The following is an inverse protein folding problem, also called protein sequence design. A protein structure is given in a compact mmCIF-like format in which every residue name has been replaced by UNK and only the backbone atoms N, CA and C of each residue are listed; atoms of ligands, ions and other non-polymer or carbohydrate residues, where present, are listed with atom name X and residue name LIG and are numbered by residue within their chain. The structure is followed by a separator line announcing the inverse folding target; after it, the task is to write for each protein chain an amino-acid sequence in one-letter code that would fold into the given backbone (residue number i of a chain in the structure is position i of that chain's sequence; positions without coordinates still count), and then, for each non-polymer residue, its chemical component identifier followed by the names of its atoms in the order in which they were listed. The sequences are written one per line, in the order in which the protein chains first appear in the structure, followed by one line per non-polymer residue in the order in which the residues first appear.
data_IF_195520324069
#
_entry.id   IF_195520324069
#
_cell.length_a   1.000
_cell.length_b   1.000
_cell.length_c   1.000
_cell.angle_alpha   90.00
_cell.angle_beta   90.00
_cell.angle_gamma   90.00
#
_symmetry.space_group_name_H-M   'P 1'
#
loop_
_entity.id
_entity.type
_entity.pdbx_description
1 polymer ?
#
# COMPACT_ATOMS: atom_id res chain seq x y z
N UNK A 1 15.79 -17.91 -14.06
CA UNK A 1 14.73 -17.86 -13.16
C UNK A 1 13.95 -16.72 -13.28
N UNK A 2 12.90 -16.50 -13.55
CA UNK A 2 12.18 -15.59 -13.01
C UNK A 2 11.39 -15.42 -11.79
N UNK A 3 12.44 -14.32 -11.08
CA UNK A 3 11.98 -13.57 -10.07
C UNK A 3 10.76 -13.50 -9.74
N UNK A 4 9.90 -13.03 -10.71
CA UNK A 4 8.45 -12.41 -10.33
C UNK A 4 7.86 -12.61 -11.29
N UNK A 5 6.37 -12.91 -11.80
CA UNK A 5 5.69 -13.16 -13.02
C UNK A 5 4.43 -12.23 -12.49
N UNK A 6 3.52 -11.38 -13.74
CA UNK A 6 2.81 -10.72 -13.51
C UNK A 6 1.36 -11.50 -14.62
N UNK A 7 0.21 -11.63 -13.80
CA UNK A 7 -0.70 -12.00 -14.79
C UNK A 7 -1.39 -11.59 -14.58
N UNK A 8 -2.09 -10.74 -15.74
CA UNK A 8 -3.41 -9.80 -15.94
C UNK A 8 -4.19 -10.12 -16.69
N UNK A 9 -5.47 -9.77 -16.61
CA UNK A 9 -7.01 -9.62 -17.14
C UNK A 9 -7.54 -8.70 -17.13
N UNK A 10 -8.59 -8.58 -17.05
CA UNK A 10 -9.45 -7.49 -16.75
C UNK A 10 -10.44 -7.27 -15.48
N UNK A 11 -10.56 -8.64 -14.95
CA UNK A 11 -11.20 -8.92 -13.66
C UNK A 11 -10.27 -9.23 -12.73
N UNK A 12 -8.69 -9.46 -12.93
CA UNK A 12 -7.74 -9.72 -11.67
C UNK A 12 -6.36 -9.06 -12.36
N UNK A 13 -5.49 -9.46 -11.31
CA UNK A 13 -3.97 -8.68 -11.31
C UNK A 13 -3.18 -9.95 -10.61
N UNK A 14 -2.72 -11.25 -10.70
CA UNK A 14 -2.18 -12.02 -10.09
C UNK A 14 -0.48 -11.68 -10.02
N UNK A 15 0.13 -11.63 -8.90
CA UNK A 15 1.66 -11.33 -8.40
C UNK A 15 2.22 -12.82 -8.17
N UNK A 16 3.14 -13.22 -9.06
CA UNK A 16 3.74 -14.60 -8.73
C UNK A 16 4.97 -14.38 -8.39
N UNK A 17 5.56 -14.66 -6.93
CA UNK A 17 6.64 -14.66 -6.46
C UNK A 17 7.87 -15.58 -5.96
N UNK A 18 8.84 -16.07 -6.33
CA UNK A 18 9.80 -17.09 -5.62
C UNK A 18 9.77 -16.30 -4.24
N UNK A 19 9.95 -17.54 -3.25
CA UNK A 19 9.62 -17.36 -1.83
C UNK A 19 11.18 -16.16 -1.28
N UNK A 20 12.49 -16.49 -1.76
CA UNK A 20 13.34 -15.01 -1.72
C UNK A 20 12.93 -14.15 -2.16
N UNK A 21 12.24 -13.71 -3.20
CA UNK A 21 12.18 -12.47 -3.89
C UNK A 21 10.52 -12.03 -2.73
N UNK A 22 9.82 -12.97 -1.84
CA UNK A 22 8.55 -12.36 -1.77
C UNK A 22 9.55 -11.75 0.06
N UNK A 23 10.30 -12.82 0.44
CA UNK A 23 11.27 -12.54 1.52
C UNK A 23 11.90 -11.08 1.41
N UNK A 24 12.72 -11.24 0.35
CA UNK A 24 13.48 -9.39 0.08
C UNK A 24 12.10 -8.51 0.24
N UNK A 25 11.45 -8.31 -0.46
CA UNK A 25 10.53 -7.40 -1.18
C UNK A 25 9.78 -7.62 1.03
N UNK A 26 9.33 -8.34 1.32
CA UNK A 26 9.05 -7.84 2.94
C UNK A 26 9.57 -7.27 3.73
N UNK A 27 11.00 -7.68 3.80
CA UNK A 27 11.88 -7.41 4.55
C UNK A 27 12.44 -5.69 3.76
N UNK A 28 11.81 -5.38 2.89
CA UNK A 28 12.14 -4.06 2.40
C UNK A 28 10.68 -3.09 2.37
N UNK A 29 9.36 -3.45 3.44
CA UNK A 29 8.19 -3.27 3.61
C UNK A 29 7.77 -2.73 2.05
N UNK A 30 7.75 -3.38 1.39
CA UNK A 30 7.16 -3.46 0.09
C UNK A 30 5.49 -3.62 0.61
N UNK A 31 4.94 -2.47 -0.10
CA UNK A 31 2.93 -2.44 0.79
C UNK A 31 2.33 -4.00 0.64
N UNK A 32 2.56 -4.38 -0.86
CA UNK A 32 1.46 -5.76 -1.54
C UNK A 32 1.96 -7.12 -0.69
N UNK A 33 3.94 -7.30 -0.40
CA UNK A 33 4.00 -8.12 0.50
C UNK A 33 3.55 -7.56 2.07
N UNK A 34 3.80 -6.74 2.42
CA UNK A 34 3.15 -6.89 4.04
C UNK A 34 1.33 -7.18 3.62
N UNK A 35 0.51 -6.17 3.04
CA UNK A 35 -0.78 -6.86 2.63
C UNK A 35 -1.04 -8.29 2.65
N UNK A 36 -0.06 -9.18 2.12
CA UNK A 36 0.07 -10.73 1.96
C UNK A 36 0.49 -11.62 3.12
N UNK A 37 0.98 -10.59 4.06
CA UNK A 37 1.86 -11.23 5.52
C UNK A 37 0.72 -10.89 6.32
N UNK A 38 0.36 -9.79 6.24
CA UNK A 38 -0.83 -9.90 7.20
C UNK A 38 -2.41 -10.55 6.54
N UNK A 39 -2.04 -10.76 5.60
CA UNK A 39 -3.50 -11.44 5.58
C UNK A 39 -4.24 -12.15 6.22
N UNK A 40 -5.56 -11.85 6.49
CA UNK A 40 -6.47 -12.73 7.40
C UNK A 40 -6.36 -14.25 7.03
N UNK A 41 -6.44 -15.04 7.78
CA UNK A 41 -6.66 -16.62 7.65
C UNK A 41 -7.47 -17.27 6.72
N UNK A 42 -8.81 -16.46 6.58
CA UNK A 42 -9.69 -17.03 4.87
C UNK A 42 -9.30 -16.35 4.19
N UNK A 43 -8.79 -15.43 4.15
CA UNK A 43 -7.64 -15.00 2.35
C UNK A 43 -6.30 -16.05 2.36
N UNK A 44 -6.14 -16.89 3.02
CA UNK A 44 -5.19 -17.24 2.78
C UNK A 44 -5.30 -18.81 2.46
N UNK A 45 -4.93 -18.89 1.02
CA UNK A 45 -5.33 -20.46 0.18
C UNK A 45 -4.51 -21.65 1.13
N UNK A 46 -3.24 -21.36 0.65
CA UNK A 46 -1.84 -22.28 1.48
C UNK A 46 -0.83 -21.35 1.88
N UNK A 47 -0.81 -21.65 3.43
CA UNK A 47 0.87 -21.23 3.81
C UNK A 47 1.80 -22.53 3.63
N UNK A 48 2.92 -22.29 3.19
CA UNK A 48 4.07 -23.68 2.47
C UNK A 48 5.08 -22.84 4.15
N UNK A 49 5.18 -21.74 4.14
CA UNK A 49 6.50 -20.84 5.02
C UNK A 49 6.53 -19.72 5.92
N UNK A 50 6.71 -20.66 6.80
CA UNK A 50 5.98 -19.41 7.96
C UNK A 50 7.36 -18.42 7.95
N UNK A 51 7.40 -16.85 7.46
CA UNK A 51 8.18 -15.77 7.30
C UNK A 51 8.46 -15.29 9.58
N UNK A 52 8.87 -16.58 10.12
CA UNK A 52 8.98 -16.19 11.58
C UNK A 52 9.96 -14.91 12.21
N UNK A 53 10.97 -14.55 11.16
CA UNK A 53 11.79 -13.72 11.76
C UNK A 53 11.71 -12.46 11.31
N UNK A 54 10.47 -11.86 11.14
CA UNK A 54 9.69 -11.07 10.24
C UNK A 54 9.89 -9.86 11.68
N UNK A 55 10.78 -8.69 11.43
CA UNK A 55 10.79 -7.75 12.78
C UNK A 55 10.77 -6.35 11.57
N UNK A 56 9.53 -5.41 12.60
CA UNK A 56 9.65 -4.08 11.93
C UNK A 56 10.66 -3.47 12.33
N UNK A 57 11.80 -3.03 11.54
CA UNK A 57 12.68 -1.57 11.93
C UNK A 57 11.53 -0.41 11.93
N UNK A 58 11.15 0.46 12.71
CA UNK A 58 10.26 1.34 12.41
C UNK A 58 11.01 2.70 11.98
N UNK A 59 12.27 2.67 11.84
CA UNK A 59 13.41 4.05 10.96
C UNK A 59 12.81 3.54 9.35
N UNK A 60 13.26 2.05 9.04
CA UNK A 60 13.09 1.45 7.57
C UNK A 60 11.76 1.58 7.00
N UNK A 61 11.28 0.25 8.06
CA UNK A 61 9.58 0.86 7.73
C UNK A 61 8.87 2.50 7.39
N UNK A 62 8.70 3.17 7.92
CA UNK A 62 8.65 4.83 7.79
C UNK A 62 8.91 5.03 6.68
N UNK A 63 10.69 5.36 6.32
CA UNK A 63 10.97 5.63 4.88
C UNK A 63 10.56 4.48 3.85
N UNK A 64 10.58 3.54 3.97
CA UNK A 64 10.10 2.55 2.68
C UNK A 64 8.48 2.85 2.39
N UNK A 65 7.61 2.86 3.33
CA UNK A 65 6.05 3.52 3.32
C UNK A 65 5.91 5.05 2.52
N UNK A 66 6.74 5.94 3.16
CA UNK A 66 6.59 7.30 2.98
C UNK A 66 7.01 7.06 1.23
N UNK A 67 8.52 6.56 1.24
CA UNK A 67 8.84 6.26 -0.73
C UNK A 67 7.96 5.85 -1.36
N UNK A 68 7.65 4.68 -1.26
CA UNK A 68 6.07 4.28 -1.83
C UNK A 68 4.79 5.25 -2.11
N UNK A 69 4.43 5.41 -1.11
CA UNK A 69 3.33 6.75 -1.32
C UNK A 69 3.86 7.68 -1.75
N UNK A 70 4.90 8.39 -1.87
CA UNK A 70 5.63 9.72 -2.86
C UNK A 70 5.69 8.98 -4.24
N UNK A 71 6.32 8.01 -4.45
CA UNK A 71 6.62 7.62 -5.92
C UNK A 71 5.42 7.13 -6.39
N UNK A 72 3.82 6.74 -5.67
CA UNK A 72 2.58 6.02 -6.27
C UNK A 72 2.00 7.77 -6.59
N UNK A 73 1.91 8.51 -5.74
CA UNK A 73 1.92 10.02 -6.11
C UNK A 73 2.28 10.13 -7.31
N UNK A 74 3.60 10.72 -7.32
CA UNK A 74 4.28 10.92 -8.71
C UNK A 74 3.48 10.17 -10.12
N UNK A 75 3.45 8.73 -9.74
CA UNK A 75 3.12 7.69 -10.55
C UNK A 75 1.41 8.21 -11.37
N UNK A 76 1.04 8.67 -10.30
CA UNK A 76 -0.48 9.28 -10.69
C UNK A 76 -0.69 9.76 -11.27
N UNK A 77 0.11 11.05 -10.99
CA UNK A 77 0.00 12.67 -11.98
C UNK A 77 0.55 12.18 -13.27
N UNK A 78 1.53 10.98 -13.43
CA UNK A 78 1.94 10.73 -14.98
C UNK A 78 0.96 10.29 -15.39
N UNK A 79 0.12 9.36 -14.85
CA UNK A 79 -0.90 8.41 -15.94
C UNK A 79 -1.94 9.70 -16.09
N UNK A 80 -2.63 10.23 -14.99
CA UNK A 80 -3.22 11.41 -15.74
C UNK A 80 -2.51 12.30 -17.13
N UNK A 81 -1.57 12.53 -17.11
CA UNK A 81 -1.15 13.11 -18.07
C UNK A 81 -0.60 12.53 -19.17
N UNK A 82 -0.76 11.21 -18.93
CA UNK A 82 -0.79 10.37 -20.34
C UNK A 82 -1.99 9.46 -20.61
N UNK A 83 -2.70 10.54 -20.08
CA UNK A 83 -4.64 10.27 -20.67
C UNK A 83 -4.56 8.78 -19.83
N UNK A 84 -4.06 8.12 -18.78
CA UNK A 84 -4.52 6.34 -18.83
C UNK A 84 -5.23 6.96 -17.04
N UNK A 85 -6.47 7.46 -17.60
CA UNK A 85 -7.37 8.20 -15.81
C UNK A 85 -7.35 7.43 -14.96
N UNK A 86 -7.85 6.26 -15.16
CA UNK A 86 -8.12 4.57 -14.36
C UNK A 86 -7.11 4.57 -13.60
N UNK A 87 -5.90 4.11 -14.54
CA UNK A 87 -4.82 3.76 -13.57
C UNK A 87 -3.84 5.67 -12.46
N UNK A 88 -4.16 6.52 -13.49
CA UNK A 88 -3.82 7.38 -12.50
C UNK A 88 -4.66 7.56 -11.12
N UNK A 89 -6.03 7.19 -11.27
CA UNK A 89 -7.26 7.06 -10.10
C UNK A 89 -6.40 6.30 -9.10
N UNK A 90 -6.25 4.83 -9.51
CA UNK A 90 -5.74 4.15 -8.84
C UNK A 90 -4.44 4.57 -8.33
N UNK A 91 -3.62 4.98 -8.85
CA UNK A 91 -2.18 4.60 -8.39
C UNK A 91 -2.47 5.79 -6.87
N UNK A 92 -3.34 7.08 -7.36
CA UNK A 92 -3.69 8.39 -6.15
C UNK A 92 -4.13 7.88 -4.98
N UNK A 93 -5.29 6.45 -5.13
CA UNK A 93 -6.13 5.73 -4.24
C UNK A 93 -4.92 5.28 -3.40
N UNK A 94 -3.85 4.33 -4.01
CA UNK A 94 -2.84 3.85 -3.60
C UNK A 94 -1.92 4.26 -2.55
N UNK A 95 -1.14 5.38 -2.93
CA UNK A 95 -0.32 6.22 -2.42
C UNK A 95 -1.30 6.59 -0.96
N UNK A 96 -2.57 6.82 -0.92
CA UNK A 96 -3.13 6.85 0.36
C UNK A 96 -3.25 5.74 1.23
N UNK A 97 -3.58 4.97 0.72
CA UNK A 97 -3.96 3.45 1.39
C UNK A 97 -2.70 2.82 2.17
N UNK A 98 -1.55 3.23 1.35
CA UNK A 98 0.25 3.11 1.28
C UNK A 98 0.37 3.10 3.24
N UNK A 99 0.26 4.73 3.09
CA UNK A 99 0.08 5.71 4.46
C UNK A 99 -0.88 5.02 5.65
N UNK A 100 -2.39 4.65 5.35
CA UNK A 100 -3.00 4.18 6.60
C UNK A 100 -2.25 3.07 6.84
N UNK A 101 -2.50 2.32 5.74
CA UNK A 101 -2.50 0.39 6.74
C UNK A 101 -0.76 0.47 7.28
N UNK A 102 0.16 1.34 6.72
CA UNK A 102 1.46 1.70 7.41
C UNK A 102 0.90 2.68 8.94
N UNK A 103 -0.21 3.14 9.05
CA UNK A 103 -0.74 4.13 10.22
C UNK A 103 -0.96 2.37 10.93
N UNK A 104 -1.85 1.64 10.29
CA UNK A 104 -2.90 0.60 11.35
C UNK A 104 -1.36 -0.17 11.95
N UNK A 105 -0.02 -0.66 11.07
CA UNK A 105 1.20 -1.37 11.31
C UNK A 105 1.41 -0.77 12.75
N UNK A 106 1.92 0.35 12.37
CA UNK A 106 2.31 1.48 13.83
C UNK A 106 1.41 0.79 14.98
N UNK A 107 0.13 1.15 14.67
CA UNK A 107 -0.42 0.95 15.60
C UNK A 107 -0.86 -0.46 16.53
N UNK A 108 -1.22 -1.55 15.68
CA UNK A 108 -1.54 -2.95 16.15
C UNK A 108 -0.07 -3.74 15.98
N UNK A 109 0.68 -3.26 14.90
CA UNK A 109 1.71 -4.72 14.73
C UNK A 109 1.36 -5.37 13.78
N UNK A 110 0.17 -5.12 12.60
CA UNK A 110 -0.19 -5.47 11.74
C UNK A 110 -1.38 -4.59 10.82
N UNK A 111 -1.42 -4.85 9.96
CA UNK A 111 -3.13 -4.55 9.07
C UNK A 111 -4.34 -5.05 10.04
N UNK A 112 -5.36 -3.96 10.56
CA UNK A 112 -6.24 -4.47 11.62
C UNK A 112 -7.52 -4.36 10.81
N UNK A 113 -7.81 -3.66 9.56
CA UNK A 113 -9.09 -3.29 8.77
C UNK A 113 -8.57 -3.67 7.25
N UNK A 114 -8.35 -4.42 6.63
CA UNK A 114 -8.25 -4.01 4.95
C UNK A 114 -9.46 -3.41 4.55
N UNK A 115 -10.64 -2.95 5.23
CA UNK A 115 -11.71 -2.78 4.61
C UNK A 115 -11.93 -0.77 4.82
N UNK A 116 -10.71 -0.45 5.78
CA UNK A 116 -10.81 0.96 5.83
C UNK A 116 -10.66 2.30 5.09
N UNK A 117 -10.58 1.54 3.82
CA UNK A 117 -10.16 2.51 2.77
C UNK A 117 -11.00 2.68 1.51
N UNK A 118 -12.14 1.50 1.80
CA UNK A 118 -13.42 0.79 0.81
C UNK A 118 -14.08 2.13 0.93
N UNK A 119 -14.48 3.39 1.39
CA UNK A 119 -15.38 4.18 1.51
C UNK A 119 -14.83 5.11 0.23
N UNK A 120 -12.88 5.18 0.55
CA UNK A 120 -12.13 6.56 -0.52
C UNK A 120 -11.83 5.49 -1.45
N UNK A 121 -11.86 4.54 -1.73
CA UNK A 121 -11.61 4.04 -3.11
C UNK A 121 -13.30 4.42 -3.70
N UNK A 122 -14.39 3.89 -3.22
CA UNK A 122 -15.59 4.15 -4.26
C UNK A 122 -15.98 5.44 -4.63
N UNK A 123 -15.20 6.40 -3.63
CA UNK A 123 -15.50 7.89 -3.60
C UNK A 123 -14.85 8.10 -4.97
N UNK A 124 -13.28 7.60 -4.66
CA UNK A 124 -12.56 8.37 -6.15
C UNK A 124 -13.34 7.19 -7.16
N UNK A 125 -14.04 6.31 -7.51
CA UNK A 125 -14.67 5.55 -8.50
C UNK A 125 -15.60 6.27 -9.01
N UNK A 126 -16.06 6.83 -7.91
CA UNK A 126 -17.48 7.94 -8.65
C UNK A 126 -17.07 9.57 -8.79
N UNK A 127 -15.67 9.40 -8.61
CA UNK A 127 -15.80 11.07 -8.96
C UNK A 127 -15.29 10.82 -10.61
N UNK A 128 -16.04 11.64 -11.67
CA UNK A 128 -15.41 12.01 -12.98
C UNK A 128 -14.44 13.45 -13.32
N UNK A 129 -13.20 12.51 -12.60
CA UNK A 129 -11.81 13.42 -12.80
C UNK A 129 -10.97 12.79 -14.29
N UNK A 130 -10.75 14.03 -15.00
CA UNK A 130 -10.43 13.61 -16.62
C UNK A 130 -9.08 14.49 -16.35
N UNK A 131 -8.63 14.77 -15.15
CA UNK A 131 -6.98 15.89 -15.19
C UNK A 131 -6.71 15.54 -13.60
N UNK A 132 -5.57 15.60 -13.65
CA UNK A 132 -4.55 15.52 -12.26
C UNK A 132 -5.08 16.76 -11.40
N UNK A 133 -5.24 18.13 -11.75
CA UNK A 133 -5.36 18.99 -10.93
C UNK A 133 -6.31 18.85 -10.25
N UNK A 134 -7.64 18.75 -10.64
CA UNK A 134 -8.93 18.73 -9.90
C UNK A 134 -8.48 17.51 -8.70
N UNK A 135 -8.46 16.38 -9.45
CA UNK A 135 -8.12 14.93 -8.16
C UNK A 135 -6.75 15.55 -7.00
N UNK A 136 -5.85 16.30 -7.55
CA UNK A 136 -4.71 16.46 -6.87
C UNK A 136 -5.28 17.62 -5.10
N UNK A 137 -6.49 18.59 -6.29
CA UNK A 137 -7.18 19.53 -4.86
C UNK A 137 -7.80 18.94 -4.55
N UNK A 138 -8.10 18.12 -4.51
CA UNK A 138 -9.71 17.36 -3.79
C UNK A 138 -8.39 16.41 -2.60
N UNK A 139 -7.85 15.56 -3.35
CA UNK A 139 -7.04 14.49 -2.28
C UNK A 139 -5.66 14.66 -1.53
N UNK A 140 -5.19 15.74 -1.96
CA UNK A 140 -3.75 16.39 -1.57
C UNK A 140 -3.80 16.98 0.09
N UNK A 141 -4.76 17.11 0.67
CA UNK A 141 -4.93 17.80 1.66
C UNK A 141 -5.02 16.11 2.68
N UNK A 142 -5.91 15.29 2.23
CA UNK A 142 -5.95 14.05 3.14
C UNK A 142 -4.45 13.38 3.38
N UNK A 143 -4.00 13.07 1.85
CA UNK A 143 -2.69 12.76 1.82
C UNK A 143 -1.55 13.03 2.70
N UNK A 144 -1.35 14.48 2.63
CA UNK A 144 -0.49 15.43 3.78
C UNK A 144 -0.66 14.81 5.03
N UNK A 145 -1.95 14.87 5.39
CA UNK A 145 -2.78 14.38 6.63
C UNK A 145 -2.27 12.86 7.33
N UNK A 146 -2.50 12.29 6.34
CA UNK A 146 -1.94 10.84 6.65
C UNK A 146 -0.36 10.41 6.50
N UNK A 147 0.43 11.99 5.95
CA UNK A 147 1.60 11.64 5.54
C UNK A 147 2.10 12.06 7.06
N UNK A 148 1.91 13.32 7.50
CA UNK A 148 2.36 14.10 9.31
C UNK A 148 1.78 12.80 10.03
N UNK A 149 0.60 12.33 10.45
CA UNK A 149 0.26 11.36 11.39
C UNK A 149 1.69 10.33 10.87
N UNK A 150 1.59 9.74 10.06
CA UNK A 150 2.53 8.76 9.75
C UNK A 150 4.10 8.85 10.33
N UNK A 151 3.92 10.06 9.83
CA UNK A 151 5.84 11.08 9.92
C UNK A 151 6.02 10.78 11.31
N UNK A 152 5.19 11.42 12.41
CA UNK A 152 4.85 11.80 13.97
C UNK A 152 4.65 10.10 14.23
N UNK A 153 4.12 9.47 14.27
CA UNK A 153 3.84 8.58 14.98
C UNK A 153 5.09 7.62 15.77
N UNK A 154 5.55 7.64 17.40
CA UNK A 154 6.27 6.97 17.86
C UNK A 154 6.55 5.33 17.33
N UNK A 155 6.27 4.79 17.15
CA UNK A 155 6.28 3.64 16.71
C UNK A 155 6.74 2.92 18.10
N UNK A 156 5.72 2.88 18.90
CA UNK A 156 6.00 1.61 19.75
C UNK A 156 5.54 0.69 19.73
N UNK A 157 6.13 -0.79 19.35
CA UNK A 157 5.80 -1.81 20.02
C UNK A 157 5.54 -2.77 20.31
N UNK A 158 6.05 -1.83 21.94
CA UNK A 158 5.80 -2.67 23.33
C UNK A 158 4.53 -2.60 24.35
N UNK A 159 3.85 -2.23 23.12
CA UNK A 159 2.20 -2.23 23.83
C UNK A 159 1.39 -3.20 22.73
N UNK A 160 1.66 -3.93 21.81
CA UNK A 160 1.45 -4.36 20.69
C UNK A 160 1.17 -5.62 21.50
N UNK A 161 0.40 -6.36 22.37
CA UNK A 161 0.30 -7.58 23.26
C UNK A 161 -0.28 -8.75 21.67
#
# INVERSE_FOLDING_TARGET
MLNHEEIKNEQYNIHIHTPDKFKADLLNYTMHCLECFYAPEWARLREKEKYVDFAINVNKFKQSILTQSSQTWTHAKYKFQTGDIHRGLKSGFHAIKALEFGLQILDYGRINDFSSNNQLLEEIRSCEFYDWKPFKEKYLALKIEFEEKFKNHPGDFSKIE
#
